data_IF_254833382404
#
_entry.id   IF_254833382404
#
_cell.length_a   1.000
_cell.length_b   1.000
_cell.length_c   1.000
_cell.angle_alpha   90.00
_cell.angle_beta   90.00
_cell.angle_gamma   90.00
#
_symmetry.space_group_name_H-M   'P 1'
#
loop_
_entity.id
_entity.type
_entity.pdbx_description
1 polymer ?
#
# COMPACT_ATOMS: atom_id res chain seq x y z
N UNK A 1 -9.86 -6.26 16.18
CA UNK A 1 -8.34 -6.17 16.01
C UNK A 1 -8.14 -4.97 15.14
N UNK A 2 -7.83 -4.27 15.69
CA UNK A 2 -7.55 -2.59 14.68
C UNK A 2 -6.53 -2.53 14.00
N UNK A 3 -5.91 -2.93 13.34
CA UNK A 3 -4.67 -2.44 12.24
C UNK A 3 -4.24 -1.78 12.28
N UNK A 4 -3.44 -0.86 12.81
CA UNK A 4 -2.86 0.20 13.71
C UNK A 4 -3.21 1.13 11.79
N UNK A 5 -3.69 2.39 11.81
CA UNK A 5 -3.51 3.09 10.62
C UNK A 5 -2.01 3.09 9.58
N UNK A 6 -1.36 3.07 10.14
CA UNK A 6 -0.19 2.79 9.46
C UNK A 6 -0.11 1.58 8.68
N UNK A 7 -0.85 0.28 8.94
CA UNK A 7 -0.33 -0.83 8.40
C UNK A 7 -1.47 -0.99 7.16
N UNK A 8 -2.71 -0.21 7.18
CA UNK A 8 -3.90 -0.40 6.25
C UNK A 8 -3.25 0.30 4.84
N UNK A 9 -2.65 1.30 5.43
CA UNK A 9 -1.80 2.35 4.15
C UNK A 9 -0.92 1.61 3.53
N UNK A 10 -0.43 0.56 4.21
CA UNK A 10 0.80 -0.05 3.25
C UNK A 10 -0.04 -1.27 2.65
N UNK A 11 -1.05 -1.68 2.65
CA UNK A 11 -1.47 -3.07 1.99
C UNK A 11 -1.68 -2.29 0.36
N UNK A 12 -1.85 -3.60 -0.74
CA UNK A 12 -1.89 -3.04 -1.93
C UNK A 12 -3.50 -3.26 -2.52
N UNK A 13 -3.89 -2.36 -3.39
CA UNK A 13 -5.23 -2.04 -3.71
C UNK A 13 -6.04 -3.42 -3.83
N UNK A 14 -6.81 -4.20 -3.43
CA UNK A 14 -7.60 -5.21 -3.65
C UNK A 14 -9.23 -4.92 -4.19
N UNK A 15 -9.23 -5.95 -5.32
CA UNK A 15 -10.32 -5.28 -6.22
C UNK A 15 -11.63 -6.43 -5.35
N UNK A 16 -10.98 -7.44 -5.24
CA UNK A 16 -11.95 -8.66 -4.48
C UNK A 16 -12.41 -8.89 -6.01
N UNK A 17 -13.25 -9.86 -5.38
CA UNK A 17 -14.14 -11.72 -6.19
C UNK A 17 -15.24 -11.20 -6.77
N UNK A 18 -15.96 -9.64 -6.65
CA UNK A 18 -17.54 -9.62 -6.89
C UNK A 18 -16.83 -8.69 -8.32
N UNK A 19 -17.99 -8.25 -8.78
CA UNK A 19 -17.60 -7.52 -10.63
C UNK A 19 -18.59 -6.79 -10.43
N UNK A 20 -18.72 -6.09 -9.45
CA UNK A 20 -19.25 -4.38 -10.32
C UNK A 20 -18.19 -3.52 -9.83
N UNK A 21 -18.04 -2.04 -10.46
CA UNK A 21 -17.14 -1.30 -10.98
C UNK A 21 -17.53 0.12 -10.15
N UNK A 22 -16.93 -0.43 -8.68
CA UNK A 22 -16.53 1.10 -8.18
C UNK A 22 -14.78 1.56 -8.33
N UNK A 23 -15.25 3.38 -8.91
CA UNK A 23 -14.06 3.84 -8.28
C UNK A 23 -13.41 4.04 -6.90
N UNK A 24 -12.46 3.64 -6.34
CA UNK A 24 -11.85 3.87 -5.38
C UNK A 24 -11.02 4.88 -5.29
N UNK A 25 -10.26 4.86 -4.05
CA UNK A 25 -8.48 5.26 -4.45
C UNK A 25 -7.76 4.55 -3.05
N UNK A 26 -6.99 4.13 -3.27
CA UNK A 26 -5.53 3.81 -2.28
C UNK A 26 -4.40 4.54 -2.22
N UNK A 27 -3.61 4.53 -1.07
CA UNK A 27 -2.54 5.27 -0.67
C UNK A 27 -1.08 4.36 -0.98
N UNK A 28 -0.24 4.85 -2.07
CA UNK A 28 0.89 4.37 -2.42
C UNK A 28 1.82 4.56 -1.34
N UNK A 29 2.59 4.15 -0.63
CA UNK A 29 3.42 4.75 0.70
C UNK A 29 5.10 5.10 -0.23
N UNK A 30 5.07 4.08 -1.32
CA UNK A 30 6.24 4.73 -1.77
C UNK A 30 6.57 6.13 -2.62
N UNK A 31 5.21 6.45 -2.94
CA UNK A 31 5.41 8.00 -3.80
C UNK A 31 4.47 8.78 -2.89
N UNK A 32 4.35 8.10 -1.58
CA UNK A 32 3.14 8.97 -0.89
C UNK A 32 2.01 9.51 -1.43
N UNK A 33 1.25 9.11 -2.29
CA UNK A 33 0.12 9.31 -2.78
C UNK A 33 -1.24 8.80 -2.71
N UNK A 34 -2.23 8.98 -3.08
CA UNK A 34 -3.44 8.80 -3.16
C UNK A 34 -3.58 8.12 -4.60
N UNK A 35 -4.03 6.83 -5.06
CA UNK A 35 -4.58 6.47 -6.73
C UNK A 35 -5.66 6.14 -6.65
N UNK A 36 -6.14 6.20 -8.08
CA UNK A 36 -7.61 5.49 -8.01
C UNK A 36 -7.47 3.66 -8.89
N UNK A 37 -8.35 3.32 -8.06
CA UNK A 37 -8.31 1.86 -8.79
C UNK A 37 -9.99 1.15 -8.55
N UNK A 38 -9.89 0.17 -9.84
CA UNK A 38 -11.46 -0.66 -9.45
C UNK A 38 -11.51 -1.23 -8.42
N UNK A 39 -12.62 -0.95 -7.89
CA UNK A 39 -13.32 -1.99 -6.62
C UNK A 39 -14.51 -2.83 -6.91
N UNK A 40 -14.38 -4.27 -7.11
CA UNK A 40 -15.07 -5.32 -7.10
C UNK A 40 -17.06 -5.08 -6.27
N UNK A 41 -16.74 -4.51 -5.41
CA UNK A 41 -17.92 -4.56 -4.26
C UNK A 41 -17.89 -5.20 -3.00
N UNK A 42 -16.67 -6.19 -2.91
CA UNK A 42 -16.85 -7.14 -2.18
C UNK A 42 -15.18 -7.72 -1.23
N UNK A 43 -15.28 -7.99 -0.60
CA UNK A 43 -13.92 -8.44 -0.03
C UNK A 43 -12.58 -7.68 -0.18
N UNK A 44 -12.58 -6.29 -0.07
CA UNK A 44 -11.71 -5.28 -0.03
C UNK A 44 -10.87 -5.44 1.24
N UNK A 45 -9.66 -4.55 1.36
CA UNK A 45 -9.11 -4.39 2.57
C UNK A 45 -9.17 -2.94 2.93
N UNK A 46 -8.15 -2.75 3.98
CA UNK A 46 -8.37 -1.31 4.89
C UNK A 46 -7.91 -0.22 3.60
N UNK A 47 -7.13 -0.35 2.70
CA UNK A 47 -6.70 0.49 1.74
C UNK A 47 -7.61 0.67 0.15
N UNK A 48 -8.97 1.46 1.28
CA UNK A 48 -9.64 1.31 -0.14
C UNK A 48 -11.08 2.11 0.54
N UNK A 49 -10.30 3.65 -0.06
CA UNK A 49 -11.34 4.97 0.26
C UNK A 49 -11.80 5.34 -0.81
N UNK A 50 -13.39 6.02 -0.31
CA UNK A 50 -14.30 6.82 -1.54
C UNK A 50 -13.76 7.97 -2.32
N UNK A 51 -13.13 8.92 -1.27
CA UNK A 51 -12.36 9.99 -1.79
C UNK A 51 -10.88 10.36 -1.87
N UNK A 52 -10.32 10.88 -2.21
CA UNK A 52 -9.07 11.21 -2.28
C UNK A 52 -8.61 11.33 -1.30
N UNK A 53 -9.03 12.69 -0.98
CA UNK A 53 -8.46 13.55 0.48
C UNK A 53 -9.33 13.04 1.86
N UNK A 54 -10.00 11.67 1.68
CA UNK A 54 -10.03 10.53 2.53
C UNK A 54 -9.21 10.12 2.78
N UNK A 55 -8.75 9.40 2.00
CA UNK A 55 -7.18 8.81 1.53
C UNK A 55 -5.93 9.06 2.14
N UNK A 56 -5.91 10.75 1.58
CA UNK A 56 -5.18 11.35 2.10
C UNK A 56 -4.70 11.58 3.61
N UNK A 57 -5.75 12.26 3.95
CA UNK A 57 -5.74 12.52 5.38
C UNK A 57 -5.51 11.25 6.26
N UNK A 58 -6.10 10.19 5.94
CA UNK A 58 -6.18 8.83 6.84
C UNK A 58 -4.19 8.62 6.70
N UNK A 59 -4.07 8.64 5.63
CA UNK A 59 -2.63 7.77 5.41
C UNK A 59 -1.85 8.77 5.30
N UNK A 60 -1.45 10.12 5.19
CA UNK A 60 -0.71 11.32 5.33
C UNK A 60 0.61 10.28 6.23
N UNK A 61 2.20 10.53 6.05
CA UNK A 61 3.52 10.25 6.60
C UNK A 61 3.75 8.85 7.13
N UNK A 62 2.36 8.04 6.19
CA UNK A 62 2.85 6.90 5.86
C UNK A 62 4.07 6.72 4.61
N UNK A 63 5.22 6.23 5.22
CA UNK A 63 6.45 6.04 4.29
C UNK A 63 6.23 4.15 3.66
N UNK A 64 6.99 4.25 2.64
CA UNK A 64 7.16 2.58 2.32
C UNK A 64 8.20 2.23 2.87
N UNK A 65 9.01 2.95 4.15
CA UNK A 65 9.72 2.36 4.80
C UNK A 65 9.25 1.10 5.76
N UNK A 66 8.64 -0.03 4.81
CA UNK A 66 9.12 -1.52 5.79
C UNK A 66 10.18 -1.26 6.03
N UNK A 67 10.56 -1.17 7.80
CA UNK A 67 11.82 -1.76 8.81
C UNK A 67 12.42 -2.92 7.80
N UNK A 68 12.05 -3.90 7.54
CA UNK A 68 12.06 -5.26 6.61
C UNK A 68 12.16 -5.24 5.46
N UNK A 69 12.32 -4.14 4.58
CA UNK A 69 13.00 -4.24 3.36
C UNK A 69 13.95 -2.88 3.23
N UNK A 70 14.78 -2.69 4.25
CA UNK A 70 16.15 -3.05 4.25
C UNK A 70 16.64 -3.97 3.97
N UNK A 71 16.85 -4.29 2.88
CA UNK A 71 18.01 -5.34 2.39
C UNK A 71 19.25 -4.26 2.75
N UNK A 72 19.46 -4.20 3.82
CA UNK A 72 20.89 -4.40 4.16
C UNK A 72 21.65 -5.44 3.25
N UNK A 73 22.24 -5.22 2.35
CA UNK A 73 23.10 -6.04 1.55
C UNK A 73 23.85 -5.51 2.59
N UNK A 74 24.11 -6.95 4.13
CA UNK A 74 25.43 -6.70 4.32
C UNK A 74 26.48 -7.60 3.68
N UNK A 75 27.74 -6.68 3.65
CA UNK A 75 28.80 -6.99 2.80
C UNK A 75 29.14 -8.67 2.40
N UNK A 76 28.81 -9.37 3.56
CA UNK A 76 28.78 -10.72 3.77
C UNK A 76 27.72 -12.08 2.72
N UNK A 77 27.01 -11.09 2.07
CA UNK A 77 25.80 -11.78 1.31
C UNK A 77 25.98 -11.75 -0.33
N UNK A 78 26.78 -10.76 -0.89
CA UNK A 78 26.49 -10.65 -2.59
C UNK A 78 27.85 -10.97 -2.98
N UNK A 79 28.09 -12.25 -3.71
CA UNK A 79 28.81 -13.12 -4.29
C UNK A 79 29.34 -12.52 -5.72
N UNK A 80 28.87 -11.10 -6.09
CA UNK A 80 29.27 -10.71 -7.55
C UNK A 80 30.18 -9.14 -7.84
N UNK A 81 31.43 -9.96 -7.35
CA UNK A 81 32.76 -9.34 -7.54
C UNK A 81 32.42 -9.23 -9.48
N UNK A 82 31.92 -8.57 -10.05
CA UNK A 82 32.34 -8.56 -11.70
C UNK A 82 33.44 -7.50 -11.59
N UNK A 83 34.25 -8.40 -11.71
CA UNK A 83 35.88 -7.74 -12.54
C UNK A 83 35.52 -7.54 -14.03
#
# INVERSE_FOLDING_TARGET
>A
MLTPPSAQCAEPPRTGPCRASHTRWYYDPLDRKCYQFTFGGCDGNGNNFEEEGKCQDTCDGVTGTTPHLRLTCSPLSCPHTLT
#
